data_IF_923282514109
#
_entry.id   IF_923282514109
#
_cell.length_a   1.000
_cell.length_b   1.000
_cell.length_c   1.000
_cell.angle_alpha   90.00
_cell.angle_beta   90.00
_cell.angle_gamma   90.00
#
_symmetry.space_group_name_H-M   'P 1'
#
loop_
_entity.id
_entity.type
_entity.pdbx_description
1 polymer ?
#
# COMPACT_ATOMS: atom_id res chain seq x y z
N UNK A 1 -3.91 23.04 -6.12
CA UNK A 1 -3.01 22.59 -5.29
C UNK A 1 -2.65 21.21 -5.21
N UNK A 2 -1.23 20.92 -4.73
CA UNK A 2 -0.50 19.53 -4.80
C UNK A 2 -0.06 18.96 -3.10
N UNK A 3 -0.57 17.98 -3.05
CA UNK A 3 -0.06 16.51 -1.92
C UNK A 3 0.27 15.77 -2.07
N UNK A 4 1.60 15.42 -1.58
CA UNK A 4 2.44 14.43 -1.60
C UNK A 4 3.44 14.04 -0.59
N UNK A 5 3.73 12.61 -0.55
CA UNK A 5 4.26 12.18 1.10
C UNK A 5 5.80 12.71 0.54
N UNK A 6 6.35 13.67 1.89
CA UNK A 6 7.83 14.15 1.72
C UNK A 6 8.55 12.96 1.09
N UNK A 7 9.77 13.36 0.81
CA UNK A 7 10.79 12.04 0.78
C UNK A 7 11.48 11.41 1.86
N UNK A 8 11.45 11.94 3.43
CA UNK A 8 11.72 11.95 4.35
C UNK A 8 10.77 11.13 5.09
N UNK A 9 9.60 11.24 4.89
CA UNK A 9 8.44 10.52 5.03
C UNK A 9 8.09 9.22 4.27
N UNK A 10 8.65 9.23 3.08
CA UNK A 10 8.74 8.04 2.16
C UNK A 10 10.11 7.28 2.68
N UNK A 11 10.87 7.38 3.09
CA UNK A 11 12.29 7.07 3.65
C UNK A 11 12.09 6.26 4.46
N UNK A 12 11.02 7.31 5.49
CA UNK A 12 11.13 5.84 6.95
C UNK A 12 9.75 5.25 6.80
N UNK A 13 9.12 5.38 5.81
CA UNK A 13 7.71 4.36 5.44
C UNK A 13 8.32 3.14 4.71
N UNK A 14 9.20 2.88 3.67
CA UNK A 14 9.89 2.57 3.06
C UNK A 14 10.73 1.15 4.26
N UNK A 15 11.55 1.86 5.36
CA UNK A 15 12.35 1.56 6.03
C UNK A 15 11.11 0.33 7.28
N UNK A 16 10.07 0.94 7.50
CA UNK A 16 9.34 0.30 8.58
C UNK A 16 8.50 -0.57 7.84
N UNK A 17 8.15 -0.51 6.46
CA UNK A 17 7.71 -1.58 5.37
C UNK A 17 8.75 -2.78 5.31
N UNK A 18 9.93 -2.75 5.08
CA UNK A 18 11.18 -3.55 4.98
C UNK A 18 10.87 -4.33 6.40
N UNK A 19 11.68 -3.62 7.29
CA UNK A 19 11.48 -4.12 8.74
C UNK A 19 10.03 -5.15 8.82
N UNK A 20 9.12 -5.12 8.67
CA UNK A 20 7.90 -5.48 8.53
C UNK A 20 7.88 -7.01 7.87
N UNK A 21 8.63 -6.57 6.47
CA UNK A 21 8.16 -7.82 5.85
C UNK A 21 9.61 -8.57 6.41
N UNK A 22 10.69 -7.93 6.37
CA UNK A 22 11.41 -9.20 7.29
C UNK A 22 11.15 -9.89 8.00
N UNK A 23 10.59 -9.47 9.35
CA UNK A 23 9.71 -10.23 10.17
C UNK A 23 8.97 -11.35 9.64
N UNK A 24 8.08 -10.81 9.30
CA UNK A 24 6.70 -11.86 8.47
C UNK A 24 7.66 -12.79 7.16
N UNK A 25 7.93 -12.21 6.31
CA UNK A 25 8.85 -13.22 5.54
C UNK A 25 10.04 -13.85 5.54
N UNK A 26 10.87 -13.36 6.55
CA UNK A 26 11.83 -13.72 7.11
C UNK A 26 11.71 -14.80 8.28
N UNK A 27 11.11 -14.72 9.16
CA UNK A 27 10.47 -15.51 10.38
C UNK A 27 9.60 -16.67 9.46
N UNK A 28 9.28 -16.46 8.70
CA UNK A 28 8.03 -17.45 7.75
C UNK A 28 9.30 -18.64 7.43
N UNK A 29 10.39 -18.20 6.24
CA UNK A 29 11.48 -18.79 6.12
C UNK A 29 12.35 -19.66 6.77
N UNK A 30 12.45 -18.87 7.78
CA UNK A 30 13.23 -19.61 9.10
C UNK A 30 12.80 -20.75 9.52
N UNK A 31 11.30 -20.65 9.93
CA UNK A 31 10.46 -21.63 10.61
C UNK A 31 10.38 -22.86 9.32
N UNK A 32 10.70 -22.76 7.90
CA UNK A 32 9.94 -23.68 7.20
C UNK A 32 11.52 -24.51 6.62
N UNK A 33 12.93 -23.83 6.75
CA UNK A 33 14.19 -23.81 6.80
C UNK A 33 14.39 -24.98 8.44
N UNK A 34 14.02 -24.41 8.72
CA UNK A 34 14.55 -25.29 10.71
C UNK A 34 13.21 -26.49 10.26
N UNK A 35 12.13 -26.64 10.51
CA UNK A 35 11.50 -27.84 9.86
C UNK A 35 12.17 -28.92 9.26
N UNK A 36 12.63 -28.21 7.96
CA UNK A 36 12.87 -28.59 6.62
C UNK A 36 14.71 -29.33 7.18
N UNK A 37 15.33 -28.93 8.08
CA UNK A 37 16.91 -29.42 9.06
C UNK A 37 16.21 -30.35 9.87
N UNK A 38 15.28 -30.30 10.74
CA UNK A 38 15.14 -30.89 11.51
C UNK A 38 14.65 -32.49 11.57
N UNK A 39 13.46 -32.58 10.55
CA UNK A 39 12.59 -33.79 9.88
C UNK A 39 12.63 -34.04 8.55
N UNK A 40 13.27 -33.68 8.16
CA UNK A 40 13.65 -33.77 6.39
C UNK A 40 12.98 -35.37 5.70
N UNK A 41 13.63 -36.70 6.50
CA UNK A 41 13.37 -38.05 6.38
C UNK A 41 12.18 -38.39 6.55
N UNK A 42 11.76 -37.69 7.21
CA UNK A 42 10.24 -37.98 8.00
C UNK A 42 9.00 -37.80 7.53
N UNK A 43 9.06 -36.53 6.72
CA UNK A 43 8.09 -35.46 6.41
C UNK A 43 7.79 -36.29 4.59
N UNK A 44 6.28 -36.36 4.65
CA UNK A 44 6.13 -36.47 3.16
C UNK A 44 6.91 -35.69 1.76
N UNK A 45 6.18 -36.61 0.75
CA UNK A 45 7.14 -35.52 -0.10
C UNK A 45 6.26 -34.56 -0.58
N UNK A 46 4.38 -34.61 -0.14
CA UNK A 46 3.96 -33.46 -0.17
C UNK A 46 4.33 -32.47 0.62
N UNK A 47 4.63 -32.31 1.38
CA UNK A 47 5.30 -31.70 2.95
C UNK A 47 6.09 -30.52 2.31
N UNK A 48 7.63 -31.48 2.19
CA UNK A 48 8.82 -31.27 1.54
C UNK A 48 8.63 -30.32 0.44
N UNK A 49 7.53 -30.45 -0.85
CA UNK A 49 7.17 -29.75 -1.88
C UNK A 49 6.59 -28.08 -1.35
N UNK A 50 5.88 -28.52 -0.52
CA UNK A 50 5.31 -27.41 0.44
C UNK A 50 6.35 -26.58 0.93
N UNK A 51 7.34 -26.87 1.85
CA UNK A 51 8.40 -26.30 2.39
C UNK A 51 9.13 -25.79 0.99
N UNK A 52 9.95 -26.56 0.55
CA UNK A 52 10.64 -25.87 -0.45
C UNK A 52 9.94 -24.93 -1.32
N UNK A 53 8.84 -24.93 -1.69
CA UNK A 53 7.63 -24.01 -2.15
C UNK A 53 7.23 -22.50 -1.24
N UNK A 54 7.28 -22.75 -0.23
CA UNK A 54 7.59 -21.35 0.49
C UNK A 54 8.75 -20.42 0.02
N UNK A 55 9.67 -21.46 0.40
CA UNK A 55 11.09 -21.12 0.20
C UNK A 55 11.46 -20.29 -0.81
N UNK A 56 11.03 -21.06 -2.21
CA UNK A 56 11.06 -20.41 -3.42
C UNK A 56 10.38 -19.15 -3.55
N UNK A 57 9.46 -19.09 -3.52
CA UNK A 57 8.26 -17.96 -3.86
C UNK A 57 8.17 -16.93 -2.86
N UNK A 58 8.28 -17.25 -1.43
CA UNK A 58 8.48 -16.04 -0.55
C UNK A 58 9.75 -14.33 -1.02
N UNK A 59 10.89 -15.19 -1.60
CA UNK A 59 11.36 -13.70 -2.39
C UNK A 59 10.31 -12.80 -3.61
N UNK A 60 10.25 -13.85 -4.37
CA UNK A 60 9.21 -13.26 -5.09
C UNK A 60 8.27 -12.52 -4.70
N UNK A 61 7.56 -13.00 -3.65
CA UNK A 61 6.45 -12.03 -3.09
C UNK A 61 6.95 -10.89 -1.82
N UNK A 62 8.12 -11.28 -1.55
CA UNK A 62 8.82 -10.15 -0.95
C UNK A 62 8.65 -8.53 -2.27
N UNK A 63 9.61 -9.26 -2.93
CA UNK A 63 9.73 -8.10 -3.90
C UNK A 63 8.39 -7.43 -4.94
N UNK A 64 7.48 -8.39 -4.63
CA UNK A 64 6.31 -7.62 -5.50
C UNK A 64 5.73 -6.95 -4.45
N UNK A 65 5.54 -7.41 -2.96
CA UNK A 65 4.97 -6.00 -2.55
C UNK A 65 5.69 -4.89 -1.83
N UNK A 66 7.39 -4.59 -1.43
CA UNK A 66 7.80 -4.21 -2.08
C UNK A 66 7.67 -2.92 -2.71
N UNK A 67 7.54 -3.72 -4.19
CA UNK A 67 7.41 -2.57 -5.29
C UNK A 67 5.66 -2.00 -5.12
N UNK A 68 5.32 -2.66 -5.20
CA UNK A 68 3.37 -2.28 -5.06
C UNK A 68 3.52 -1.03 -3.99
N UNK A 69 4.13 -1.50 -2.48
CA UNK A 69 4.09 -0.32 -1.56
C UNK A 69 4.95 0.69 -2.07
N UNK A 70 6.37 0.81 -2.70
CA UNK A 70 6.93 1.73 -3.05
C UNK A 70 6.16 2.91 -4.16
N UNK A 71 5.51 2.10 -5.11
CA UNK A 71 4.29 2.97 -6.25
C UNK A 71 3.24 3.83 -5.39
N UNK A 72 2.87 2.77 -4.37
CA UNK A 72 1.51 3.28 -3.95
C UNK A 72 1.74 4.66 -3.01
N UNK A 73 3.57 4.54 -2.09
CA UNK A 73 3.75 6.14 -1.17
C UNK A 73 4.20 7.08 -2.49
N UNK A 74 4.11 6.72 -3.64
CA UNK A 74 4.78 7.71 -4.64
C UNK A 74 3.20 8.28 -4.88
N UNK A 75 2.18 8.03 -4.80
CA UNK A 75 1.12 8.96 -5.11
C UNK A 75 0.99 10.64 -5.01
N UNK A 76 0.61 11.07 -5.66
CA UNK A 76 0.49 12.62 -5.83
C UNK A 76 -0.81 12.96 -5.92
N UNK A 77 -1.59 14.11 -5.40
CA UNK A 77 -2.63 13.96 -5.17
C UNK A 77 -2.48 15.88 -5.92
N UNK A 78 -3.44 16.35 -6.80
CA UNK A 78 -3.28 18.01 -7.06
C UNK A 78 -5.05 18.31 -7.15
N UNK A 79 -5.48 19.24 -6.52
CA UNK A 79 -6.79 19.60 -6.86
C UNK A 79 -6.53 21.12 -7.65
N UNK A 80 -7.11 21.27 -8.48
CA UNK A 80 -7.28 22.01 -9.64
C UNK A 80 -8.44 22.57 -10.45
N UNK A 81 -9.24 22.89 -10.86
CA UNK A 81 -10.35 23.87 -11.39
C UNK A 81 -11.73 22.38 -10.99
N UNK A 82 -11.72 22.43 -9.96
CA UNK A 82 -13.15 21.61 -9.10
C UNK A 82 -12.30 20.09 -9.96
N UNK A 83 -11.46 19.64 -10.31
CA UNK A 83 -11.00 18.09 -10.32
C UNK A 83 -9.97 17.94 -9.23
N UNK A 84 -10.47 17.18 -9.06
CA UNK A 84 -8.72 15.82 -7.93
C UNK A 84 -8.12 15.27 -9.30
N UNK A 85 -6.72 14.87 -9.67
CA UNK A 85 -6.21 14.44 -10.35
C UNK A 85 -5.01 13.69 -9.51
N UNK A 86 -5.29 12.52 -9.61
CA UNK A 86 -4.56 11.09 -8.98
C UNK A 86 -3.61 10.66 -9.79
N UNK A 87 -2.53 10.91 -9.30
CA UNK A 87 -0.97 10.50 -10.33
C UNK A 87 -0.62 8.91 -9.62
N UNK A 88 -0.72 8.18 -10.16
CA UNK A 88 -0.24 6.67 -9.69
C UNK A 88 0.43 5.88 -10.60
N UNK A 89 1.76 5.81 -10.49
CA UNK A 89 2.70 5.14 -11.27
C UNK A 89 2.65 6.10 -12.76
N UNK A 90 2.67 7.34 -12.72
CA UNK A 90 2.70 7.99 -14.20
C UNK A 90 1.71 7.82 -14.37
N UNK A 91 0.72 7.26 -14.01
CA UNK A 91 -0.96 7.01 -14.59
C UNK A 91 -1.79 8.40 -13.99
N UNK A 92 -2.17 9.09 -14.43
CA UNK A 92 -3.56 10.17 -14.25
C UNK A 92 -4.79 9.36 -14.09
N UNK A 93 -5.39 9.64 -13.02
CA UNK A 93 -7.03 9.56 -12.86
C UNK A 93 -7.53 11.06 -12.12
N UNK A 94 -8.32 11.45 -13.38
CA UNK A 94 -9.11 12.29 -13.12
C UNK A 94 -10.39 12.25 -12.36
N UNK A 95 -10.86 12.95 -11.64
CA UNK A 95 -12.20 12.74 -10.37
C UNK A 95 -12.56 14.48 -10.77
N UNK A 96 -14.15 14.09 -11.05
CA UNK A 96 -14.83 15.69 -10.45
C UNK A 96 -14.82 15.58 -9.32
N UNK A 97 -14.46 16.56 -8.49
CA UNK A 97 -15.19 16.99 -6.77
C UNK A 97 -16.42 16.95 -6.65
N UNK A 98 -17.39 17.16 -7.43
CA UNK A 98 -18.46 17.01 -7.28
C UNK A 98 -19.26 15.72 -7.21
N UNK A 99 -18.40 14.78 -8.07
CA UNK A 99 -18.71 13.40 -8.19
C UNK A 99 -18.35 12.29 -6.17
N UNK A 100 -17.68 13.17 -5.74
CA UNK A 100 -17.22 12.58 -4.61
C UNK A 100 -18.70 12.63 -3.45
N UNK A 101 -19.04 11.51 -3.17
CA UNK A 101 -20.07 11.08 -2.55
C UNK A 101 -19.88 10.88 -0.65
N UNK A 102 -18.69 10.25 -0.27
CA UNK A 102 -18.78 10.12 1.05
C UNK A 102 -16.93 10.12 1.20
N UNK A 103 -16.61 10.10 2.73
CA UNK A 103 -15.11 10.14 2.91
C UNK A 103 -14.77 9.32 4.31
N UNK A 104 -14.54 8.23 3.98
CA UNK A 104 -14.63 6.99 5.29
C UNK A 104 -13.20 7.15 5.94
N UNK A 105 -12.59 6.96 7.06
CA UNK A 105 -11.85 6.54 7.82
C UNK A 105 -11.59 5.16 7.53
N UNK A 106 -10.38 4.90 7.05
CA UNK A 106 -10.23 3.27 7.45
C UNK A 106 -8.69 3.10 7.79
N UNK A 107 -7.88 1.85 8.42
CA UNK A 107 -6.95 2.02 8.86
C UNK A 107 -5.87 2.11 7.68
N UNK A 108 -4.61 3.34 8.11
CA UNK A 108 -3.61 3.81 7.65
C UNK A 108 -4.09 4.52 6.08
N UNK A 109 -5.33 5.10 6.17
CA UNK A 109 -6.06 5.93 5.01
C UNK A 109 -7.30 6.17 5.32
N UNK A 110 -7.95 7.09 4.45
CA UNK A 110 -9.26 7.72 4.06
C UNK A 110 -9.77 6.89 2.85
N UNK A 111 -10.72 6.26 2.65
CA UNK A 111 -11.32 5.95 1.49
C UNK A 111 -12.53 7.04 1.15
N UNK A 112 -12.51 7.12 0.05
CA UNK A 112 -13.24 8.34 -0.86
C UNK A 112 -13.75 7.21 -1.71
N UNK A 113 -14.93 7.71 -1.74
CA UNK A 113 -16.26 7.01 -2.82
C UNK A 113 -16.53 8.41 -3.51
N UNK A 114 -16.97 7.96 -4.57
CA UNK A 114 -16.90 8.75 -6.21
C UNK A 114 -18.10 8.17 -7.07
N UNK A 115 -19.08 8.92 -7.88
CA UNK A 115 -19.94 8.31 -8.82
C UNK A 115 -18.82 7.45 -9.88
N UNK A 116 -17.36 7.73 -9.77
CA UNK A 116 -16.84 7.25 -10.84
C UNK A 116 -15.70 6.18 -10.10
N UNK A 117 -16.42 5.23 -8.67
CA UNK A 117 -15.80 4.61 -8.39
C UNK A 117 -15.44 5.28 -6.44
N UNK A 118 -14.48 4.46 -6.43
CA UNK A 118 -13.36 4.76 -5.05
C UNK A 118 -11.83 4.53 -5.28
N UNK A 119 -11.15 5.43 -4.11
CA UNK A 119 -10.06 5.24 -4.33
C UNK A 119 -9.77 5.96 -2.58
N UNK A 120 -8.26 5.74 -2.61
CA UNK A 120 -7.83 5.99 -1.18
C UNK A 120 -6.74 7.12 -1.27
N UNK A 121 -6.84 7.78 0.27
CA UNK A 121 -5.48 9.11 0.66
C UNK A 121 -4.72 8.09 1.48
N UNK A 122 -3.96 8.64 1.36
CA UNK A 122 -3.31 7.52 2.41
C UNK A 122 -2.72 8.58 4.07
N UNK A 123 -2.49 8.39 5.34
CA UNK A 123 -2.42 9.15 6.23
C UNK A 123 -1.37 9.54 6.25
N UNK A 124 -0.08 9.08 5.75
CA UNK A 124 1.15 9.65 5.57
C UNK A 124 1.35 10.69 4.56
N UNK A 125 0.55 11.20 4.14
CA UNK A 125 0.26 12.42 3.15
C UNK A 125 0.59 13.67 3.93
N UNK A 126 1.50 14.41 3.10
CA UNK A 126 1.97 15.75 3.84
C UNK A 126 0.58 16.69 3.48
N UNK A 127 -0.05 17.24 4.82
CA UNK A 127 -0.46 18.26 4.34
C UNK A 127 -2.34 17.65 4.42
N UNK A 128 -2.39 16.30 4.33
CA UNK A 128 -3.85 15.38 4.35
C UNK A 128 -4.96 15.97 5.06
N UNK A 129 -4.87 16.46 5.50
CA UNK A 129 -6.35 17.61 6.90
C UNK A 129 -6.74 18.55 5.88
N UNK A 130 -5.74 19.23 5.22
CA UNK A 130 -6.20 20.32 4.10
C UNK A 130 -6.92 19.62 3.39
N UNK A 131 -6.04 18.87 2.41
CA UNK A 131 -6.87 17.60 1.33
C UNK A 131 -8.67 17.64 1.65
N UNK A 132 -8.70 16.53 2.55
CA UNK A 132 -9.46 16.36 3.19
C UNK A 132 -10.64 17.51 3.30
N UNK A 133 -10.36 18.39 3.74
CA UNK A 133 -11.22 19.67 3.93
C UNK A 133 -11.56 19.76 2.98
N UNK A 134 -10.66 19.89 1.80
CA UNK A 134 -11.28 20.50 0.40
C UNK A 134 -12.22 19.41 -0.09
N UNK A 135 -12.24 18.20 0.25
CA UNK A 135 -13.45 17.16 -0.57
C UNK A 135 -14.34 16.89 0.56
N UNK A 136 -14.34 17.18 1.79
CA UNK A 136 -15.52 17.71 2.25
C UNK A 136 -16.25 18.59 2.23
N UNK A 137 -15.79 19.73 1.98
CA UNK A 137 -16.50 21.23 1.62
C UNK A 137 -17.43 20.50 0.41
N UNK A 138 -16.60 19.96 -1.10
CA UNK A 138 -17.33 19.29 -1.69
C UNK A 138 -18.95 18.41 -1.72
N UNK A 139 -18.95 17.89 -0.42
CA UNK A 139 -19.99 16.92 0.01
C UNK A 139 -21.12 17.54 0.34
N UNK A 140 -20.84 18.72 1.27
CA UNK A 140 -21.57 19.42 2.17
C UNK A 140 -22.30 20.70 1.28
N UNK A 141 -22.17 20.62 -0.05
CA UNK A 141 -22.88 21.80 -0.92
C UNK A 141 -23.70 20.98 -2.18
#
# INVERSE_FOLDING_TARGET
MKYFISEENKIKAIKKNRSFMALNYGGGILIAILILLSDFDSLSNQSLIYFFGIILVTPFGWWYFDHNFRNKINTEYEVNLGKLIITEKGKQKILDLHSIKSITKISNAHRVLSGNGKFYILDGLDNKEDLLKVLERTIKT
#
